data_IF_896381764533
#
_entry.id   IF_896381764533
#
_cell.length_a   1.000
_cell.length_b   1.000
_cell.length_c   1.000
_cell.angle_alpha   90.00
_cell.angle_beta   90.00
_cell.angle_gamma   90.00
#
_symmetry.space_group_name_H-M   'P 1'
#
loop_
_entity.id
_entity.type
_entity.pdbx_description
1 polymer ?
#
# COMPACT_ATOMS: atom_id res chain seq x y z
N UNK A 1 -40.33 2.32 16.94
CA UNK A 1 -40.28 2.33 15.55
C UNK A 1 -39.00 2.27 14.67
N UNK A 2 -38.84 1.22 14.15
CA UNK A 2 -37.62 0.62 13.26
C UNK A 2 -37.85 1.77 12.10
N UNK A 3 -37.34 2.95 11.86
CA UNK A 3 -37.38 3.49 10.62
C UNK A 3 -36.15 2.87 9.35
N UNK A 4 -36.81 2.95 8.59
CA UNK A 4 -36.34 2.51 7.04
C UNK A 4 -35.07 3.46 7.23
N UNK A 5 -35.06 4.40 7.39
CA UNK A 5 -33.60 4.83 7.41
C UNK A 5 -32.77 4.57 8.08
N UNK A 6 -33.19 3.42 9.39
CA UNK A 6 -32.27 3.00 10.36
C UNK A 6 -31.62 2.31 9.98
N UNK A 7 -32.27 1.52 9.64
CA UNK A 7 -31.95 0.18 9.28
C UNK A 7 -31.27 0.44 7.77
N UNK A 8 -31.64 1.78 6.22
CA UNK A 8 -30.25 1.66 5.92
C UNK A 8 -28.86 1.55 6.20
N UNK A 9 -28.86 2.65 7.20
CA UNK A 9 -27.46 3.23 7.75
C UNK A 9 -27.04 2.31 8.43
N UNK A 10 -27.38 1.16 8.96
CA UNK A 10 -27.09 -0.03 9.68
C UNK A 10 -26.70 -1.11 8.67
N UNK A 11 -27.37 -1.06 7.42
CA UNK A 11 -27.05 -2.36 6.53
C UNK A 11 -25.84 -1.86 5.53
N UNK A 12 -25.89 -0.68 5.48
CA UNK A 12 -24.75 0.06 4.82
C UNK A 12 -23.28 0.42 4.89
N UNK A 13 -23.56 0.20 6.89
CA UNK A 13 -22.08 -0.11 7.47
C UNK A 13 -21.53 -1.28 7.58
N UNK A 14 -22.08 -2.04 6.97
CA UNK A 14 -21.90 -3.73 6.68
C UNK A 14 -21.59 -4.42 5.37
N UNK A 15 -21.58 -3.30 4.39
CA UNK A 15 -21.09 -3.68 2.76
C UNK A 15 -19.86 -2.65 2.75
N UNK A 16 -18.65 -3.14 2.93
CA UNK A 16 -17.41 -2.29 2.57
C UNK A 16 -17.61 -1.87 0.88
N UNK A 17 -18.07 -2.03 0.41
CA UNK A 17 -18.23 -1.40 -1.05
C UNK A 17 -17.22 -0.08 -1.04
N UNK A 18 -16.95 -0.30 -2.53
CA UNK A 18 -15.84 0.94 -2.83
C UNK A 18 -17.15 1.87 -3.00
N UNK A 19 -16.38 3.56 -2.92
CA UNK A 19 -16.74 4.91 -2.15
C UNK A 19 -17.70 4.90 -3.45
N UNK A 20 -17.65 5.14 -4.43
CA UNK A 20 -18.20 5.26 -6.08
C UNK A 20 -19.97 4.57 -6.29
N UNK A 21 -19.82 3.28 -5.13
CA UNK A 21 -21.38 2.75 -4.95
C UNK A 21 -21.72 3.10 -4.14
N UNK A 22 -21.49 3.91 -2.81
CA UNK A 22 -22.16 4.81 -2.34
C UNK A 22 -22.64 5.77 -2.67
N UNK A 23 -22.03 6.66 -3.29
CA UNK A 23 -21.85 8.03 -3.90
C UNK A 23 -23.21 7.92 -4.94
N UNK A 24 -23.45 6.60 -5.76
CA UNK A 24 -23.99 6.06 -6.98
C UNK A 24 -25.76 6.42 -6.50
N UNK A 25 -25.38 5.53 -4.33
CA UNK A 25 -26.77 5.74 -4.33
C UNK A 25 -27.17 6.45 -3.68
N UNK A 26 -26.45 7.32 -2.89
CA UNK A 26 -26.87 9.18 -2.69
C UNK A 26 -27.51 9.92 -3.78
N UNK A 27 -26.79 9.75 -5.16
CA UNK A 27 -27.29 10.65 -6.51
C UNK A 27 -28.33 9.98 -6.84
N UNK A 28 -28.77 8.72 -6.44
CA UNK A 28 -30.42 8.43 -6.83
C UNK A 28 -31.25 8.59 -5.94
N UNK A 29 -30.99 8.55 -4.61
CA UNK A 29 -31.94 8.78 -3.67
C UNK A 29 -31.80 10.19 -4.01
N UNK A 30 -30.96 11.43 -3.99
CA UNK A 30 -31.29 12.75 -4.04
C UNK A 30 -32.00 13.01 -5.65
N UNK A 31 -31.76 12.54 -6.21
CA UNK A 31 -32.77 12.72 -7.72
C UNK A 31 -34.39 12.38 -7.19
N UNK A 32 -34.50 11.27 -6.47
CA UNK A 32 -36.19 10.60 -6.27
C UNK A 32 -36.44 11.76 -5.48
N UNK A 33 -35.64 12.37 -4.34
CA UNK A 33 -36.04 13.40 -3.61
C UNK A 33 -36.40 14.82 -3.69
N UNK A 34 -35.76 15.12 -5.04
CA UNK A 34 -35.85 16.45 -5.49
C UNK A 34 -37.30 16.31 -6.66
N UNK A 35 -38.00 15.22 -6.70
CA UNK A 35 -39.59 15.02 -7.07
C UNK A 35 -40.30 15.55 -6.25
N UNK A 36 -40.01 15.34 -4.88
CA UNK A 36 -40.81 16.14 -4.08
C UNK A 36 -40.63 17.26 -3.69
N UNK A 37 -39.90 18.22 -3.62
CA UNK A 37 -39.85 19.25 -3.38
C UNK A 37 -40.47 20.34 -4.69
N UNK A 38 -40.74 19.49 -6.25
CA UNK A 38 -41.43 20.05 -6.76
C UNK A 38 -42.54 19.90 -7.08
N UNK A 39 -43.30 18.82 -5.77
CA UNK A 39 -44.79 18.50 -5.79
C UNK A 39 -44.83 19.82 -4.64
N UNK A 40 -43.92 20.43 -4.00
CA UNK A 40 -44.42 21.33 -3.03
C UNK A 40 -44.39 22.53 -3.66
N UNK A 41 -43.55 22.66 -4.68
CA UNK A 41 -43.31 24.05 -5.31
C UNK A 41 -44.92 24.27 -6.05
N UNK A 42 -44.87 23.08 -6.75
CA UNK A 42 -46.64 23.22 -7.65
C UNK A 42 -47.64 23.67 -6.55
N UNK A 43 -48.06 22.98 -5.19
CA UNK A 43 -48.65 22.95 -4.65
C UNK A 43 -48.76 24.28 -4.15
N UNK A 44 -47.97 25.23 -3.50
CA UNK A 44 -47.23 26.41 -3.18
C UNK A 44 -47.73 27.58 -4.46
N UNK A 45 -47.80 27.03 -5.41
CA UNK A 45 -48.53 28.26 -6.88
C UNK A 45 -49.55 28.12 -7.07
N UNK A 46 -50.31 27.08 -6.12
CA UNK A 46 -51.70 26.64 -6.44
C UNK A 46 -52.16 27.31 -5.29
N UNK A 47 -51.71 27.22 -3.99
CA UNK A 47 -52.20 28.16 -3.14
C UNK A 47 -51.77 29.76 -3.05
N UNK A 48 -51.63 30.14 -4.03
CA UNK A 48 -51.17 31.52 -4.37
C UNK A 48 -50.19 32.30 -3.49
N UNK A 49 -49.34 31.26 -3.35
CA UNK A 49 -48.11 32.39 -2.63
C UNK A 49 -47.29 31.51 -3.42
N UNK A 50 -47.49 32.86 -4.59
CA UNK A 50 -46.57 32.49 -5.99
C UNK A 50 -45.14 33.03 -5.20
N UNK A 51 -44.41 33.91 -4.87
CA UNK A 51 -43.04 33.93 -4.17
C UNK A 51 -42.00 32.84 -3.81
N UNK A 52 -42.96 32.27 -2.79
CA UNK A 52 -42.39 30.90 -1.79
C UNK A 52 -42.50 29.53 -3.01
N UNK A 53 -43.24 29.33 -4.07
CA UNK A 53 -43.37 28.55 -4.55
C UNK A 53 -42.74 28.85 -5.53
N UNK A 54 -42.22 30.29 -6.67
CA UNK A 54 -41.15 30.10 -7.13
C UNK A 54 -39.99 29.95 -6.78
N UNK A 55 -39.65 30.26 -5.66
CA UNK A 55 -37.94 29.97 -5.04
C UNK A 55 -37.94 28.61 -5.30
N UNK A 56 -38.98 28.22 -4.35
CA UNK A 56 -38.52 26.48 -4.09
C UNK A 56 -38.79 25.78 -5.78
N UNK A 57 -39.01 26.28 -6.81
CA UNK A 57 -39.32 25.74 -7.63
C UNK A 57 -37.53 25.64 -8.67
N UNK A 58 -37.28 27.46 -8.15
CA UNK A 58 -35.79 27.73 -8.45
C UNK A 58 -34.99 26.58 -7.95
N UNK A 59 -35.08 26.58 -6.73
CA UNK A 59 -34.39 25.58 -5.42
C UNK A 59 -34.22 24.24 -6.24
N UNK A 60 -35.14 23.55 -6.29
CA UNK A 60 -35.76 22.39 -7.71
C UNK A 60 -34.83 22.27 -8.69
N UNK A 61 -34.46 23.02 -9.22
CA UNK A 61 -34.18 23.37 -10.71
C UNK A 61 -32.42 23.59 -10.74
N UNK A 62 -32.11 24.32 -9.82
CA UNK A 62 -30.38 23.98 -9.24
C UNK A 62 -30.39 22.50 -8.76
N UNK A 63 -31.24 22.01 -7.87
CA UNK A 63 -30.67 20.61 -7.70
C UNK A 63 -30.83 19.55 -8.87
N UNK A 64 -31.87 19.92 -9.53
CA UNK A 64 -32.03 19.21 -10.73
C UNK A 64 -30.70 18.98 -11.43
N UNK A 65 -30.35 19.97 -11.88
CA UNK A 65 -29.14 20.39 -12.45
C UNK A 65 -27.66 19.25 -12.06
N UNK A 66 -27.61 19.57 -10.70
CA UNK A 66 -26.62 19.29 -10.00
C UNK A 66 -27.25 17.81 -9.86
N UNK A 67 -27.93 17.39 -9.70
CA UNK A 67 -28.52 15.95 -9.74
C UNK A 67 -28.14 14.80 -11.14
N UNK A 68 -28.08 15.65 -12.16
CA UNK A 68 -28.07 15.41 -13.49
C UNK A 68 -26.21 14.95 -13.37
N UNK A 69 -25.93 16.06 -13.41
CA UNK A 69 -23.99 16.34 -13.31
C UNK A 69 -23.78 14.77 -12.66
N UNK A 70 -24.66 14.89 -11.38
CA UNK A 70 -23.42 13.53 -10.65
C UNK A 70 -24.25 12.22 -11.26
N UNK A 71 -25.01 12.33 -11.65
CA UNK A 71 -25.46 10.45 -12.82
C UNK A 71 -24.06 10.61 -13.78
N UNK A 72 -24.09 12.04 -14.37
CA UNK A 72 -22.85 11.44 -15.76
C UNK A 72 -22.15 11.40 -14.77
N UNK A 73 -21.44 12.13 -13.65
CA UNK A 73 -20.46 11.82 -13.32
C UNK A 73 -20.24 10.17 -12.45
N UNK A 74 -20.63 9.65 -11.95
CA UNK A 74 -20.74 8.48 -11.16
C UNK A 74 -21.39 7.48 -11.78
N UNK A 75 -22.20 7.71 -13.07
CA UNK A 75 -22.40 5.95 -14.20
C UNK A 75 -22.32 6.48 -15.35
N UNK A 76 -22.27 7.43 -16.11
CA UNK A 76 -21.04 7.61 -16.76
C UNK A 76 -19.37 7.54 -17.30
N UNK A 77 -19.09 6.83 -17.97
CA UNK A 77 -17.30 7.27 -18.21
C UNK A 77 -17.27 8.27 -19.41
N UNK A 78 -18.48 9.63 -19.66
CA UNK A 78 -18.03 10.43 -20.85
C UNK A 78 -17.97 12.20 -19.61
N UNK A 79 -17.11 12.51 -20.17
CA UNK A 79 -17.53 13.88 -19.73
C UNK A 79 -18.93 14.76 -20.07
N UNK A 80 -19.49 15.23 -18.73
CA UNK A 80 -20.48 15.72 -18.93
C UNK A 80 -20.59 17.57 -19.89
N UNK A 81 -21.37 17.44 -20.76
CA UNK A 81 -21.30 18.49 -21.71
C UNK A 81 -22.43 20.22 -20.02
N UNK A 82 -21.06 20.91 -20.22
CA UNK A 82 -21.51 22.05 -18.88
C UNK A 82 -21.11 21.63 -17.98
N UNK A 83 -20.08 21.54 -17.84
CA UNK A 83 -19.83 21.13 -16.13
C UNK A 83 -18.96 22.62 -15.31
N UNK A 84 -19.43 23.11 -14.37
CA UNK A 84 -19.14 24.14 -14.00
C UNK A 84 -18.90 24.14 -12.46
N UNK A 85 -18.32 22.44 -12.45
CA UNK A 85 -17.80 22.61 -11.03
C UNK A 85 -15.86 23.28 -11.12
N UNK A 86 -15.60 23.55 -11.99
CA UNK A 86 -13.98 24.19 -12.25
C UNK A 86 -14.20 25.61 -11.60
N UNK A 87 -15.57 26.17 -11.93
CA UNK A 87 -15.94 27.65 -11.72
C UNK A 87 -16.44 28.02 -9.97
N UNK A 88 -17.43 26.79 -9.56
CA UNK A 88 -17.04 26.55 -7.92
C UNK A 88 -15.83 26.21 -6.85
N UNK A 89 -15.44 25.53 -7.51
CA UNK A 89 -14.07 25.00 -6.88
C UNK A 89 -13.35 26.32 -6.60
N UNK A 90 -13.34 27.47 -7.51
CA UNK A 90 -12.44 28.95 -7.31
C UNK A 90 -13.16 29.78 -6.43
N UNK A 91 -14.71 29.74 -5.95
CA UNK A 91 -14.97 30.46 -5.55
C UNK A 91 -15.35 30.20 -3.69
N UNK A 92 -15.55 28.30 -3.87
CA UNK A 92 -15.59 28.21 -2.02
C UNK A 92 -14.44 28.00 -1.81
N UNK A 93 -13.47 27.72 -2.39
CA UNK A 93 -12.13 27.59 -1.44
C UNK A 93 -12.01 26.03 -1.41
N UNK A 94 -12.05 25.29 -2.22
CA UNK A 94 -11.83 23.93 -1.60
C UNK A 94 -11.70 23.03 -2.65
N UNK A 95 -10.41 22.26 -3.09
CA UNK A 95 -10.23 21.29 -3.62
C UNK A 95 -11.47 20.19 -3.33
N UNK A 96 -11.86 19.55 -4.13
CA UNK A 96 -13.11 18.82 -3.96
C UNK A 96 -12.59 17.49 -3.20
N UNK A 97 -13.16 17.41 -2.31
CA UNK A 97 -13.32 16.58 -1.08
C UNK A 97 -12.74 14.71 -1.68
N UNK A 98 -13.11 14.69 -2.77
CA UNK A 98 -12.47 13.65 -3.76
C UNK A 98 -10.84 14.00 -3.63
N UNK A 99 -10.14 14.90 -4.43
CA UNK A 99 -9.04 15.07 -4.66
C UNK A 99 -8.39 15.13 -3.21
N UNK A 100 -8.59 16.31 -2.45
CA UNK A 100 -8.41 15.77 -1.25
C UNK A 100 -8.39 14.43 -0.45
N UNK A 101 -9.29 13.80 -0.20
CA UNK A 101 -9.58 12.55 0.07
C UNK A 101 -8.46 11.69 -1.01
N UNK A 102 -8.11 11.45 -2.08
CA UNK A 102 -7.39 10.93 -2.74
C UNK A 102 -5.66 11.19 -2.24
N UNK A 103 -5.48 12.84 -1.92
CA UNK A 103 -4.33 13.11 -1.68
C UNK A 103 -4.03 12.67 -0.04
N UNK A 104 -5.23 13.12 0.51
CA UNK A 104 -4.66 12.60 2.01
C UNK A 104 -5.03 10.76 2.39
N UNK A 105 -5.91 10.02 1.53
CA UNK A 105 -6.04 8.51 1.47
C UNK A 105 -4.64 8.00 1.02
N UNK A 106 -4.01 9.28 -0.53
CA UNK A 106 -2.62 8.19 -0.90
C UNK A 106 -1.19 9.10 0.57
N UNK A 107 -1.33 10.05 1.38
CA UNK A 107 -0.73 10.45 2.11
C UNK A 107 -1.22 9.34 3.51
N UNK A 108 -2.25 9.36 3.88
CA UNK A 108 -2.58 8.27 4.83
C UNK A 108 -2.32 6.79 4.61
N UNK A 109 -2.37 6.64 3.18
CA UNK A 109 -1.59 5.32 2.54
C UNK A 109 -0.06 5.62 2.45
N UNK A 110 0.35 6.50 2.27
CA UNK A 110 1.88 6.35 1.86
C UNK A 110 2.48 6.74 3.63
N UNK A 111 1.69 6.86 4.76
CA UNK A 111 2.22 7.48 6.58
C UNK A 111 1.31 5.56 7.10
N UNK A 112 0.15 4.99 6.90
CA UNK A 112 0.35 4.32 6.70
C UNK A 112 1.25 2.75 6.50
N UNK A 113 1.59 3.18 5.62
CA UNK A 113 2.81 2.56 3.86
C UNK A 113 4.05 2.73 4.95
N UNK A 114 4.13 4.12 5.33
CA UNK A 114 5.37 4.00 6.30
C UNK A 114 5.52 3.48 8.04
N UNK A 115 4.12 3.67 8.25
CA UNK A 115 4.15 2.81 9.47
C UNK A 115 3.90 1.66 9.37
N UNK A 116 3.45 0.94 8.16
CA UNK A 116 3.50 -0.62 7.70
C UNK A 116 4.98 -1.41 7.63
N UNK A 117 5.61 0.22 7.23
CA UNK A 117 7.28 -0.19 7.15
C UNK A 117 8.48 -0.26 8.18
N UNK A 118 7.43 0.27 9.40
CA UNK A 118 7.92 0.30 10.73
C UNK A 118 6.94 -0.65 11.46
N UNK A 119 6.05 -0.98 10.89
CA UNK A 119 5.13 -1.98 11.76
C UNK A 119 5.16 -3.60 11.68
N UNK A 120 5.67 -3.88 10.31
CA UNK A 120 6.85 -4.90 10.07
C UNK A 120 7.30 -5.10 11.83
N UNK A 121 7.10 -4.98 12.68
CA UNK A 121 7.80 -5.66 13.88
C UNK A 121 8.06 -7.41 13.36
N UNK A 122 8.97 -7.24 13.05
CA UNK A 122 9.31 -8.55 13.03
C UNK A 122 8.84 -9.79 13.98
N UNK A 123 8.41 -10.96 13.10
CA UNK A 123 7.52 -11.95 13.76
C UNK A 123 8.34 -12.78 14.98
N UNK A 124 10.21 -12.50 14.87
CA UNK A 124 11.09 -13.01 15.11
C UNK A 124 11.64 -11.53 16.38
N UNK A 125 10.89 -11.67 17.15
CA UNK A 125 11.20 -10.68 18.46
C UNK A 125 11.96 -9.24 18.64
N UNK A 126 11.68 -8.66 19.02
CA UNK A 126 12.49 -7.41 19.72
C UNK A 126 13.54 -7.55 19.40
N UNK A 127 14.92 -7.28 18.56
CA UNK A 127 16.35 -7.73 18.88
C UNK A 127 16.48 -6.07 18.74
N UNK A 128 17.39 -5.75 19.69
CA UNK A 128 18.46 -4.72 19.95
C UNK A 128 18.92 -4.49 18.63
N UNK A 129 19.30 -3.69 17.58
CA UNK A 129 19.85 -2.98 16.32
C UNK A 129 21.86 -3.93 16.53
N UNK A 130 22.22 -3.41 18.34
CA UNK A 130 23.33 -4.05 17.71
C UNK A 130 23.86 -5.45 17.78
N UNK A 131 22.96 -6.32 17.94
CA UNK A 131 23.08 -7.81 17.90
C UNK A 131 22.86 -8.38 16.39
N UNK A 132 22.53 -7.47 15.47
CA UNK A 132 22.49 -7.96 14.24
C UNK A 132 23.51 -8.20 13.28
N UNK A 133 23.93 -9.30 12.52
CA UNK A 133 24.73 -9.27 11.67
C UNK A 133 24.61 -9.82 10.33
N UNK A 134 24.67 -9.50 9.37
CA UNK A 134 24.45 -9.48 7.74
C UNK A 134 24.81 -10.79 7.76
N UNK A 135 24.28 -11.63 7.19
CA UNK A 135 24.84 -13.09 6.90
C UNK A 135 24.70 -13.39 5.22
N UNK A 136 25.75 -14.48 4.99
CA UNK A 136 26.17 -14.22 3.08
C UNK A 136 25.37 -15.68 3.16
N UNK A 137 24.20 -15.95 2.08
CA UNK A 137 23.47 -16.97 1.81
C UNK A 137 23.79 -17.24 -0.22
N UNK A 138 23.85 -18.30 -0.40
CA UNK A 138 23.61 -19.46 -1.43
C UNK A 138 22.67 -19.64 -1.99
N UNK A 139 22.40 -19.20 -3.23
CA UNK A 139 20.92 -20.01 -3.20
C UNK A 139 21.32 -20.84 -5.32
N UNK A 140 20.84 -22.05 -5.25
CA UNK A 140 20.44 -22.88 -6.04
C UNK A 140 19.76 -22.03 -7.53
N UNK A 141 20.16 -22.72 -8.60
CA UNK A 141 19.04 -22.21 -9.61
C UNK A 141 17.26 -22.53 -9.14
N UNK A 142 16.92 -23.73 -8.54
CA UNK A 142 15.72 -24.25 -8.13
C UNK A 142 15.78 -22.72 -7.45
N UNK A 143 16.37 -22.74 -5.77
CA UNK A 143 15.72 -21.84 -5.07
C UNK A 143 15.78 -19.98 -5.44
N UNK A 144 16.67 -19.47 -6.42
CA UNK A 144 16.03 -18.78 -7.33
C UNK A 144 15.20 -18.51 -7.82
N UNK A 145 14.40 -19.54 -8.49
CA UNK A 145 13.24 -19.72 -9.44
C UNK A 145 11.93 -19.69 -7.92
N UNK A 146 12.21 -20.19 -7.26
CA UNK A 146 10.96 -19.87 -5.62
C UNK A 146 11.18 -18.68 -5.32
N UNK A 147 12.42 -17.92 -4.82
CA UNK A 147 12.42 -16.21 -4.78
C UNK A 147 11.45 -15.58 -5.76
N UNK A 148 11.89 -15.61 -7.26
CA UNK A 148 11.02 -15.30 -8.48
C UNK A 148 9.89 -15.47 -8.05
N UNK A 149 9.48 -16.93 -7.84
CA UNK A 149 7.88 -17.51 -7.59
C UNK A 149 7.24 -16.27 -6.42
N UNK A 150 8.01 -16.33 -4.98
CA UNK A 150 7.24 -15.40 -4.09
C UNK A 150 6.98 -14.17 -4.38
N UNK A 151 8.24 -13.27 -5.32
CA UNK A 151 8.11 -11.97 -5.10
C UNK A 151 7.03 -11.42 -6.14
N UNK A 152 6.39 -12.81 -7.14
CA UNK A 152 5.14 -12.50 -7.81
C UNK A 152 3.89 -12.58 -7.12
N UNK A 153 3.81 -13.93 -6.45
CA UNK A 153 2.98 -13.36 -5.10
C UNK A 153 2.67 -12.64 -3.99
N UNK A 154 4.45 -11.55 -3.95
CA UNK A 154 3.98 -10.68 -3.10
C UNK A 154 3.38 -9.35 -3.90
N UNK A 155 3.32 -9.79 -4.87
CA UNK A 155 2.92 -8.54 -5.88
C UNK A 155 1.90 -8.70 -6.31
N UNK A 156 1.29 -9.78 -6.72
CA UNK A 156 -0.41 -10.00 -6.72
C UNK A 156 -1.05 -10.01 -5.30
N UNK A 157 -0.33 -10.21 -4.30
CA UNK A 157 -1.22 -10.02 -3.02
C UNK A 157 -1.26 -8.15 -2.58
N UNK A 158 -0.45 -7.85 -3.12
CA UNK A 158 -0.23 -6.01 -3.02
C UNK A 158 0.95 -5.22 -1.77
N UNK A 159 1.84 -6.99 -1.76
CA UNK A 159 2.48 -6.64 -0.99
C UNK A 159 4.33 -5.49 -1.32
N UNK A 160 4.24 -5.93 -2.71
CA UNK A 160 5.50 -5.91 -3.12
C UNK A 160 5.32 -4.88 -4.38
N UNK A 161 5.94 -3.34 -4.18
CA UNK A 161 5.70 -2.24 -5.24
C UNK A 161 6.74 -2.17 -5.87
N UNK A 162 6.89 -2.17 -7.34
CA UNK A 162 7.91 -1.81 -8.39
C UNK A 162 7.62 -0.45 -9.14
N UNK A 163 7.32 0.97 -7.99
CA UNK A 163 7.13 1.88 -8.27
C UNK A 163 7.84 2.96 -7.84
N UNK A 164 9.53 2.78 -7.64
CA UNK A 164 10.05 3.31 -6.63
C UNK A 164 9.68 4.00 -5.69
N UNK A 165 9.07 3.82 -5.34
CA UNK A 165 8.11 4.42 -4.37
C UNK A 165 7.53 5.54 -4.26
N UNK A 166 7.03 5.74 -6.05
CA UNK A 166 6.26 7.09 -6.26
C UNK A 166 6.94 8.39 -6.98
N UNK A 167 8.19 7.75 -7.49
CA UNK A 167 9.36 9.18 -7.60
C UNK A 167 9.03 9.08 -9.26
N UNK A 168 9.59 10.07 -9.59
CA UNK A 168 10.10 10.34 -11.08
C UNK A 168 11.25 10.13 -11.30
N UNK A 169 11.86 9.70 -12.78
CA UNK A 169 13.25 9.96 -13.10
C UNK A 169 14.19 10.90 -12.75
N UNK A 170 13.57 12.44 -12.22
CA UNK A 170 14.71 13.44 -12.06
C UNK A 170 14.37 13.54 -10.47
N UNK A 171 13.50 12.92 -9.74
CA UNK A 171 13.26 13.41 -8.21
C UNK A 171 14.45 11.98 -7.99
N UNK A 172 14.79 10.97 -8.63
CA UNK A 172 15.68 9.54 -8.72
C UNK A 172 16.83 10.07 -8.56
N UNK A 173 17.01 11.00 -9.52
CA UNK A 173 18.85 11.30 -10.27
C UNK A 173 18.91 12.71 -9.18
N UNK A 174 17.77 13.14 -8.51
CA UNK A 174 18.34 14.54 -7.05
C UNK A 174 18.62 13.48 -5.90
N UNK A 175 18.41 12.76 -5.31
CA UNK A 175 18.37 11.87 -4.33
C UNK A 175 19.15 11.28 -4.23
N UNK A 176 19.86 10.58 -5.04
CA UNK A 176 20.96 9.89 -5.64
C UNK A 176 22.31 10.52 -4.44
N UNK A 177 22.55 9.43 -3.67
CA UNK A 177 23.83 9.63 -2.79
C UNK A 177 25.11 9.71 -3.73
N UNK A 178 26.31 10.75 -3.42
CA UNK A 178 27.18 10.75 -3.77
C UNK A 178 27.79 9.36 -3.86
N UNK A 179 28.27 8.67 -4.74
CA UNK A 179 28.67 7.20 -5.39
C UNK A 179 27.64 6.17 -5.62
N UNK A 180 26.21 6.46 -5.67
CA UNK A 180 25.23 5.12 -5.30
C UNK A 180 24.76 5.71 -6.93
N UNK A 181 24.68 4.48 -7.67
CA UNK A 181 24.54 4.31 -8.86
C UNK A 181 23.30 3.80 -9.70
N UNK A 182 22.63 3.12 -8.52
CA UNK A 182 21.53 2.59 -9.22
C UNK A 182 20.08 2.29 -7.99
N UNK A 183 19.37 2.40 -8.63
CA UNK A 183 17.99 2.29 -7.17
C UNK A 183 16.73 1.18 -7.85
N UNK A 184 16.81 0.22 -6.88
CA UNK A 184 15.88 -0.67 -7.34
C UNK A 184 14.24 -0.09 -7.47
N UNK A 185 13.47 -0.50 -7.73
CA UNK A 185 12.19 -0.37 -7.98
C UNK A 185 11.33 -0.45 -6.92
N UNK A 186 12.22 -1.34 -6.07
CA UNK A 186 11.81 -1.94 -5.01
C UNK A 186 11.88 -1.19 -3.24
N UNK A 187 12.40 -0.37 -3.93
CA UNK A 187 13.82 0.35 -2.60
C UNK A 187 14.95 -0.08 -2.33
N UNK A 188 15.97 0.45 -2.01
CA UNK A 188 17.54 -0.06 -1.50
C UNK A 188 17.11 -1.16 -0.42
N UNK A 189 16.27 -0.51 0.40
CA UNK A 189 16.84 -1.09 1.18
C UNK A 189 16.31 -2.54 1.56
N UNK A 190 15.37 -2.73 0.60
CA UNK A 190 14.64 -4.26 0.23
C UNK A 190 13.14 -4.63 1.12
N UNK A 191 12.02 -5.65 0.83
CA UNK A 191 10.87 -5.44 1.27
C UNK A 191 11.16 -7.17 1.84
N UNK A 192 11.02 -7.01 3.34
CA UNK A 192 10.91 -7.88 4.41
C UNK A 192 9.50 -9.13 3.84
N UNK A 193 10.05 -10.72 3.74
CA UNK A 193 9.03 -11.25 3.85
C UNK A 193 8.07 -11.33 4.95
N UNK A 194 6.94 -11.59 4.45
CA UNK A 194 6.02 -11.68 5.73
C UNK A 194 5.93 -13.14 6.22
N UNK A 195 6.90 -13.78 6.01
CA UNK A 195 7.19 -15.29 6.58
C UNK A 195 8.40 -15.27 6.34
N UNK A 196 9.38 -16.36 7.21
CA UNK A 196 10.71 -16.70 6.91
C UNK A 196 11.23 -17.31 8.16
N UNK A 197 11.97 -18.43 8.17
CA UNK A 197 12.36 -19.65 8.94
C UNK A 197 13.67 -20.12 8.99
N UNK A 198 14.91 -20.52 9.17
CA UNK A 198 15.83 -21.40 9.11
C UNK A 198 15.45 -22.66 9.39
N UNK A 199 16.03 -23.81 8.53
CA UNK A 199 15.66 -25.05 9.00
C UNK A 199 16.83 -25.90 8.36
N UNK A 200 17.45 -26.62 9.86
CA UNK A 200 18.38 -27.34 9.29
C UNK A 200 18.36 -28.67 8.57
N UNK A 201 18.48 -28.69 7.34
CA UNK A 201 18.34 -30.16 6.28
C UNK A 201 19.73 -30.45 5.85
N UNK A 202 20.18 -31.71 5.90
CA UNK A 202 21.15 -32.09 5.84
C UNK A 202 22.38 -31.88 6.18
N UNK A 203 22.10 -30.65 7.73
CA UNK A 203 22.98 -30.51 8.47
C UNK A 203 23.17 -29.17 7.59
N UNK A 204 22.97 -28.26 6.83
CA UNK A 204 22.77 -26.82 6.10
C UNK A 204 21.76 -26.32 6.74
N UNK A 205 21.84 -25.00 7.18
CA UNK A 205 20.95 -23.95 7.40
C UNK A 205 20.35 -23.16 6.06
N UNK A 206 19.60 -24.09 5.94
CA UNK A 206 18.61 -23.83 4.70
C UNK A 206 17.00 -22.84 5.17
N UNK A 207 17.18 -21.53 4.66
CA UNK A 207 16.03 -20.80 4.84
C UNK A 207 15.52 -21.11 3.61
N UNK A 208 13.81 -21.07 4.43
CA UNK A 208 12.46 -21.12 3.85
C UNK A 208 11.99 -19.75 4.23
N UNK A 209 11.03 -19.43 3.29
CA UNK A 209 10.30 -17.98 3.04
C UNK A 209 9.23 -18.17 2.12
N UNK A 210 8.26 -17.12 2.77
CA UNK A 210 6.81 -17.33 1.47
C UNK A 210 5.62 -16.43 2.09
N UNK A 211 4.56 -15.67 1.90
CA UNK A 211 3.66 -14.92 2.07
C UNK A 211 2.87 -15.71 3.57
N UNK A 212 3.37 -17.12 4.12
CA UNK A 212 3.09 -17.57 5.35
C UNK A 212 3.84 -19.32 5.36
N UNK A 213 3.50 -19.91 6.61
CA UNK A 213 3.88 -20.74 6.46
C UNK A 213 3.18 -21.98 5.79
N UNK A 214 2.58 -22.42 5.27
CA UNK A 214 1.73 -23.20 4.47
C UNK A 214 2.59 -23.30 2.73
N UNK A 215 2.93 -21.75 2.79
CA UNK A 215 3.41 -21.47 1.09
C UNK A 215 4.90 -21.15 1.19
N UNK A 216 5.40 -21.38 2.19
CA UNK A 216 6.80 -21.33 1.99
C UNK A 216 7.42 -22.34 1.36
N UNK A 217 9.16 -21.48 0.86
CA UNK A 217 9.90 -22.14 -0.31
C UNK A 217 10.82 -22.11 0.90
N UNK A 218 12.21 -23.18 -0.24
CA UNK A 218 13.20 -22.70 0.47
C UNK A 218 14.16 -22.01 -0.86
N UNK A 219 14.58 -20.72 -0.09
CA UNK A 219 15.04 -19.78 -1.03
C UNK A 219 16.75 -19.23 -1.02
N UNK A 220 17.46 -20.45 0.26
CA UNK A 220 18.91 -20.28 0.18
C UNK A 220 19.42 -21.01 1.37
N UNK A 221 20.49 -21.23 1.54
CA UNK A 221 21.50 -21.68 2.47
C UNK A 221 22.52 -20.39 2.87
N UNK A 222 22.53 -20.52 4.44
CA UNK A 222 23.26 -19.46 4.67
C UNK A 222 24.97 -19.69 5.23
N UNK A 223 25.97 -19.54 4.28
CA UNK A 223 26.93 -19.92 3.97
C UNK A 223 28.04 -19.16 5.40
N UNK A 224 27.66 -17.94 5.88
CA UNK A 224 28.29 -16.82 6.48
C UNK A 224 27.69 -16.34 7.43
N UNK A 225 27.79 -15.47 8.70
CA UNK A 225 27.57 -14.67 9.17
C UNK A 225 28.56 -13.82 9.96
N UNK A 226 27.93 -12.61 9.54
CA UNK A 226 29.04 -11.35 9.75
C UNK A 226 30.50 -12.16 9.06
N UNK A 227 31.36 -12.51 9.39
CA UNK A 227 32.91 -12.60 8.90
C UNK A 227 33.18 -14.15 9.28
N UNK A 228 32.37 -14.64 10.12
CA UNK A 228 32.45 -16.46 10.12
C UNK A 228 32.02 -17.18 9.64
N UNK A 229 32.07 -18.44 9.16
CA UNK A 229 31.11 -19.35 8.91
C UNK A 229 30.40 -19.53 9.52
N UNK A 230 28.99 -20.21 9.24
CA UNK A 230 27.41 -20.38 9.86
C UNK A 230 28.05 -21.69 11.04
N UNK A 231 28.51 -22.63 11.01
CA UNK A 231 29.07 -23.35 11.88
C UNK A 231 29.81 -22.93 13.39
N UNK A 232 31.09 -21.81 12.95
CA UNK A 232 31.59 -21.40 13.62
C UNK A 232 31.12 -20.51 14.45
N UNK A 233 30.44 -19.64 14.19
CA UNK A 233 29.29 -18.82 14.50
C UNK A 233 28.38 -19.26 15.46
N UNK A 234 27.16 -20.73 15.11
CA UNK A 234 26.45 -21.31 15.24
C UNK A 234 27.31 -21.97 17.01
N UNK A 235 29.04 -22.02 17.13
CA UNK A 235 29.24 -22.80 18.17
C UNK A 235 29.55 -21.61 19.20
N UNK A 236 29.61 -20.57 19.22
CA UNK A 236 30.03 -19.29 20.35
C UNK A 236 28.42 -18.77 20.26
N UNK A 237 27.99 -18.57 19.34
CA UNK A 237 26.24 -17.54 20.10
C UNK A 237 25.17 -18.48 20.01
N UNK A 238 24.01 -18.31 20.23
CA UNK A 238 22.97 -18.72 19.46
C UNK A 238 22.52 -17.66 18.92
N UNK A 239 22.11 -17.99 17.49
CA UNK A 239 22.00 -17.25 15.97
C UNK A 239 20.34 -17.76 16.14
N UNK A 240 19.63 -16.32 15.74
CA UNK A 240 18.51 -16.09 15.19
C UNK A 240 18.24 -15.61 13.93
N UNK A 241 17.17 -16.03 13.09
CA UNK A 241 16.82 -15.37 12.18
C UNK A 241 16.58 -14.20 12.45
N UNK A 242 16.84 -12.82 12.00
CA UNK A 242 15.91 -11.80 12.50
C UNK A 242 15.65 -11.21 11.35
N UNK A 243 15.96 -10.92 10.17
CA UNK A 243 15.17 -10.42 9.36
C UNK A 243 15.34 -11.26 7.59
N UNK A 244 14.66 -11.31 6.82
CA UNK A 244 14.72 -12.04 5.12
C UNK A 244 14.10 -10.51 4.64
N UNK A 245 14.89 -10.12 3.83
CA UNK A 245 14.36 -9.00 2.66
C UNK A 245 14.95 -9.25 1.36
N UNK A 246 13.78 -9.53 0.64
CA UNK A 246 13.61 -9.47 -0.97
C UNK A 246 14.21 -8.18 -1.47
N UNK A 247 15.25 -8.41 -2.29
CA UNK A 247 15.96 -7.37 -2.85
C UNK A 247 16.24 -7.93 -4.86
N UNK A 248 16.62 -6.85 -5.17
CA UNK A 248 17.01 -6.99 -6.61
C UNK A 248 15.40 -6.22 -7.43
N UNK A 249 15.34 -6.67 -8.70
CA UNK A 249 14.43 -6.71 -9.79
C UNK A 249 14.95 -5.37 -10.43
N UNK A 250 13.61 -4.39 -10.74
CA UNK A 250 13.53 -3.56 -11.84
C UNK A 250 14.98 -2.63 -11.58
N UNK A 251 15.94 -2.08 -11.93
CA UNK A 251 16.70 -0.92 -11.40
C UNK A 251 16.72 -0.02 -12.33
N UNK A 252 17.06 1.18 -11.88
CA UNK A 252 17.49 2.39 -12.73
C UNK A 252 18.71 2.88 -12.26
N UNK A 253 19.22 2.97 -13.43
CA UNK A 253 20.70 3.31 -13.01
C UNK A 253 21.23 4.74 -13.81
N UNK A 254 21.81 5.38 -13.52
CA UNK A 254 22.65 6.88 -14.23
C UNK A 254 23.37 6.20 -15.37
N UNK A 255 23.18 6.16 -16.51
CA UNK A 255 24.10 6.31 -17.60
C UNK A 255 24.66 7.82 -17.54
N UNK A 256 25.85 7.40 -18.84
CA UNK A 256 26.59 9.37 -19.61
C UNK A 256 25.56 10.05 -20.46
N UNK A 257 24.28 9.51 -20.84
CA UNK A 257 23.25 10.44 -21.12
C UNK A 257 21.68 10.17 -20.67
N UNK A 258 21.45 9.70 -19.77
CA UNK A 258 20.20 9.54 -19.08
C UNK A 258 20.53 8.39 -17.83
N UNK A 259 18.99 7.78 -17.71
CA UNK A 259 18.87 7.23 -16.34
C UNK A 259 18.23 6.09 -17.43
N UNK A 260 18.66 4.92 -17.14
CA UNK A 260 18.73 3.32 -17.96
C UNK A 260 18.13 2.35 -16.90
N UNK A 261 17.34 1.59 -17.55
CA UNK A 261 16.39 0.67 -16.67
C UNK A 261 16.80 -0.95 -17.14
N UNK A 262 17.39 -1.36 -16.09
CA UNK A 262 17.71 -2.98 -16.30
C UNK A 262 17.03 -3.59 -15.12
N UNK A 263 16.91 -4.90 -15.60
CA UNK A 263 16.46 -5.37 -14.62
C UNK A 263 17.64 -7.42 -14.09
N UNK A 264 17.44 -7.12 -12.82
CA UNK A 264 18.05 -8.79 -12.07
C UNK A 264 16.94 -9.51 -11.67
N UNK A 265 17.67 -10.64 -11.43
CA UNK A 265 16.88 -11.29 -10.75
C UNK A 265 16.84 -11.14 -9.23
N UNK A 266 15.37 -11.34 -8.63
CA UNK A 266 15.77 -10.97 -7.25
C UNK A 266 16.34 -11.99 -6.57
N UNK A 267 16.81 -11.14 -5.29
CA UNK A 267 17.78 -11.89 -4.56
C UNK A 267 17.46 -12.07 -2.47
N UNK A 268 17.98 -12.48 -1.82
CA UNK A 268 17.39 -12.19 -0.64
C UNK A 268 18.91 -11.30 0.15
N UNK A 269 18.35 -10.77 1.20
CA UNK A 269 19.46 -10.11 1.88
C UNK A 269 18.84 -10.69 3.36
N UNK A 270 19.51 -11.30 4.25
CA UNK A 270 19.59 -11.65 5.42
C UNK A 270 20.45 -11.34 6.57
N UNK A 271 19.58 -11.00 7.92
CA UNK A 271 20.02 -10.78 8.95
C UNK A 271 19.90 -11.83 10.15
N UNK A 272 20.54 -12.08 10.82
CA UNK A 272 20.90 -12.74 11.95
C UNK A 272 21.05 -11.89 13.24
N UNK A 273 20.45 -12.21 13.89
CA UNK A 273 20.64 -11.83 15.50
C UNK A 273 21.51 -12.99 16.27
N UNK A 274 22.10 -12.24 17.11
CA UNK A 274 23.30 -13.28 17.97
C UNK A 274 23.01 -13.04 19.55
N UNK A 275 23.40 -14.43 20.37
CA UNK A 275 23.21 -13.74 21.55
C UNK A 275 24.69 -14.67 21.80
N UNK A 276 25.84 -14.42 22.79
CA UNK A 276 26.90 -15.34 22.90
C UNK A 276 26.30 -15.93 23.76
N UNK A 277 26.84 -17.91 24.12
CA UNK A 277 26.23 -18.42 24.73
C UNK A 277 27.57 -17.88 25.67
N UNK A 278 26.69 -17.95 26.86
CA UNK A 278 27.51 -17.59 28.37
C UNK A 278 28.44 -18.33 28.54
N UNK A 279 30.04 -17.57 28.42
CA UNK A 279 31.51 -17.91 28.94
C UNK A 279 31.14 -18.36 30.46
N UNK A 280 31.30 -19.51 31.13
CA UNK A 280 31.31 -19.56 32.45
C UNK A 280 32.67 -20.80 32.48
N UNK A 281 33.94 -20.29 32.90
CA UNK A 281 34.36 -19.84 34.16
C UNK A 281 35.74 -19.71 34.28
N UNK A 282 35.85 -18.47 35.25
CA UNK A 282 37.28 -18.29 35.91
C UNK A 282 36.59 -17.65 37.10
N UNK A 283 36.62 -18.88 38.22
CA UNK A 283 37.13 -18.63 39.34
C UNK A 283 38.06 -17.73 39.96
N UNK A 284 38.36 -17.10 40.47
CA UNK A 284 39.68 -16.28 40.97
C UNK A 284 39.07 -16.29 42.32
#
# INVERSE_FOLDING_TARGET
>A
MISFLTLASHYMGMINVKSKLKNQVYTVMAFVGNWYLLYIGIRFLQNGRYLRGLLLLAIFLVFLYFSIMNIYYFFTTKKAPFDISPILEKYVGGAPEEIREKEEFRRRLAQVERQSRQASSSPAGMFDQRMLLPAQVESTGEQKRNIEQIAMLMKNAGILFEDYGGRSDEQIKEQLQPGQTEVYAIGDEGIQFPFADIKMINGQPTIYAGLNQMEELPVGVITKVGAASFEAAKQENHLYLADVLLSGGEKKMIGRSGIITENENFFIKVNIAYKRRNTSLHEV
#
